data_IF_116925633921
#
_entry.id   IF_116925633921
#
_cell.length_a   1.000
_cell.length_b   1.000
_cell.length_c   1.000
_cell.angle_alpha   90.00
_cell.angle_beta   90.00
_cell.angle_gamma   90.00
#
_symmetry.space_group_name_H-M   'P 1'
#
loop_
_entity.id
_entity.type
_entity.pdbx_description
1 polymer ?
#
# COMPACT_ATOMS: atom_id res chain seq x y z
N UNK A 1 38.62 15.70 68.05
CA UNK A 1 39.23 15.93 66.52
C UNK A 1 39.05 15.15 65.89
N UNK A 2 37.99 15.01 65.57
CA UNK A 2 37.62 13.43 64.35
C UNK A 2 37.29 13.91 63.17
N UNK A 3 38.04 13.17 62.34
CA UNK A 3 38.15 13.48 60.80
C UNK A 3 37.13 12.59 60.29
N UNK A 4 36.31 13.87 59.56
CA UNK A 4 35.73 13.14 57.95
C UNK A 4 36.08 12.20 57.85
N UNK A 5 35.61 10.77 57.13
CA UNK A 5 35.54 9.71 56.50
C UNK A 5 34.57 10.12 55.22
N UNK A 6 34.97 10.86 54.06
CA UNK A 6 34.64 10.62 52.84
C UNK A 6 34.75 9.29 52.37
N UNK A 7 33.63 8.59 52.15
CA UNK A 7 33.81 7.32 51.28
C UNK A 7 33.85 7.96 49.59
N UNK A 8 35.67 7.61 49.41
CA UNK A 8 35.85 7.82 48.16
C UNK A 8 35.39 6.79 46.97
N UNK A 9 34.83 7.57 46.15
CA UNK A 9 34.46 6.94 44.67
C UNK A 9 35.41 6.72 44.18
N UNK A 10 35.63 4.81 44.28
CA UNK A 10 37.35 4.29 43.61
C UNK A 10 36.52 4.13 42.42
N UNK A 11 37.56 5.17 41.48
CA UNK A 11 36.77 5.10 40.04
C UNK A 11 38.34 3.97 40.01
N UNK A 12 37.92 2.59 40.01
CA UNK A 12 38.70 1.83 39.46
C UNK A 12 38.59 1.30 38.20
N UNK A 13 39.78 1.60 37.45
CA UNK A 13 40.42 0.71 35.90
C UNK A 13 39.07 -0.06 35.30
N UNK A 14 38.36 0.44 35.02
CA UNK A 14 37.47 -0.10 33.77
C UNK A 14 36.87 0.98 32.73
N UNK A 15 37.00 2.59 32.81
CA UNK A 15 36.80 3.53 31.75
C UNK A 15 36.86 3.27 30.56
N UNK A 16 37.66 2.39 29.80
CA UNK A 16 37.52 2.41 28.07
C UNK A 16 36.49 1.65 28.12
N UNK A 17 35.60 0.53 28.72
CA UNK A 17 34.49 0.07 28.38
C UNK A 17 33.40 0.69 28.60
N UNK A 18 33.31 1.53 29.46
CA UNK A 18 32.16 1.82 29.67
C UNK A 18 31.67 3.17 28.63
N UNK A 19 33.18 4.09 28.13
CA UNK A 19 33.17 5.16 26.79
C UNK A 19 32.60 4.39 25.78
N UNK A 20 33.79 3.03 25.35
CA UNK A 20 33.03 2.38 24.20
C UNK A 20 31.61 1.82 24.12
N UNK A 21 30.74 1.44 25.32
CA UNK A 21 29.66 1.24 25.17
C UNK A 21 28.84 2.05 25.03
N UNK A 22 28.84 3.48 25.44
CA UNK A 22 28.60 5.13 24.82
C UNK A 22 28.42 5.34 23.94
N UNK A 23 29.78 5.04 23.41
CA UNK A 23 30.12 5.54 21.85
C UNK A 23 29.43 4.48 20.66
N UNK A 24 29.06 3.09 21.35
CA UNK A 24 28.24 2.25 20.36
C UNK A 24 27.04 1.96 20.61
N UNK A 25 26.35 2.75 21.46
CA UNK A 25 24.97 3.57 21.69
C UNK A 25 24.61 4.57 21.00
N UNK A 26 25.65 5.44 20.77
CA UNK A 26 25.41 6.54 20.17
C UNK A 26 25.76 6.10 18.40
N UNK A 27 26.46 5.52 18.25
CA UNK A 27 26.60 4.97 16.39
C UNK A 27 25.39 4.07 16.22
N UNK A 28 24.84 3.46 17.03
CA UNK A 28 23.30 2.71 16.29
C UNK A 28 22.04 3.61 16.44
N UNK A 29 22.05 4.36 17.54
CA UNK A 29 21.18 5.85 17.87
C UNK A 29 21.15 6.72 16.47
N UNK A 30 22.29 6.96 16.17
CA UNK A 30 22.90 7.70 14.58
C UNK A 30 22.36 6.41 13.51
N UNK A 31 22.99 5.62 13.59
CA UNK A 31 22.35 4.62 12.38
C UNK A 31 20.70 4.65 12.33
N UNK A 32 19.87 4.31 13.26
CA UNK A 32 18.64 4.45 13.60
C UNK A 32 17.92 5.83 12.88
N UNK A 33 19.07 6.71 13.09
CA UNK A 33 18.52 8.12 12.60
C UNK A 33 18.24 8.33 11.44
N UNK A 34 19.62 7.74 10.76
CA UNK A 34 20.03 7.70 9.41
C UNK A 34 18.84 7.68 8.63
N UNK A 35 18.86 5.82 9.31
CA UNK A 35 18.15 4.90 8.24
C UNK A 35 16.27 5.52 8.50
N UNK A 36 15.78 6.06 9.45
CA UNK A 36 14.66 6.68 9.76
C UNK A 36 14.05 7.85 8.44
N UNK A 37 15.51 8.80 8.22
CA UNK A 37 15.92 9.83 7.44
C UNK A 37 15.43 9.41 6.03
N UNK A 38 16.35 8.51 5.47
CA UNK A 38 16.47 7.33 4.82
C UNK A 38 14.99 6.93 4.03
N UNK A 39 14.87 6.78 4.83
CA UNK A 39 12.82 5.43 4.52
C UNK A 39 11.89 6.63 4.30
N UNK A 40 12.13 8.03 5.58
CA UNK A 40 11.51 8.69 4.72
C UNK A 40 11.12 9.57 3.72
N UNK A 41 12.62 9.75 3.42
CA UNK A 41 12.74 10.64 1.58
C UNK A 41 12.36 9.54 0.61
N UNK A 42 12.30 8.08 0.86
CA UNK A 42 11.70 6.78 0.12
C UNK A 42 10.73 7.41 -0.13
N UNK A 43 9.85 7.28 0.84
CA UNK A 43 8.53 7.26 1.31
C UNK A 43 7.72 8.61 0.50
N UNK A 44 8.46 9.75 0.42
CA UNK A 44 7.79 10.78 -0.45
C UNK A 44 7.80 10.80 -1.37
N UNK A 45 9.30 10.09 -2.17
CA UNK A 45 9.29 9.79 -3.58
C UNK A 45 7.93 8.67 -4.28
N UNK A 46 7.74 7.46 -3.46
CA UNK A 46 7.07 6.80 -3.98
C UNK A 46 5.81 7.27 -3.86
N UNK A 47 5.51 8.29 -3.00
CA UNK A 47 4.15 8.90 -2.89
C UNK A 47 3.85 9.99 -3.65
N UNK A 48 4.85 10.11 -4.01
CA UNK A 48 4.83 11.59 -5.24
C UNK A 48 4.66 10.68 -6.63
N UNK A 49 5.74 9.81 -6.80
CA UNK A 49 4.79 8.61 -8.13
C UNK A 49 3.57 7.99 -8.33
N UNK A 50 3.20 7.30 -6.88
CA UNK A 50 2.12 7.08 -6.66
C UNK A 50 0.93 7.95 -7.26
N UNK A 51 1.17 9.22 -6.46
CA UNK A 51 -0.21 9.75 -6.95
C UNK A 51 0.15 10.62 -8.15
N UNK A 52 1.30 10.71 -8.97
CA UNK A 52 1.56 11.58 -10.40
C UNK A 52 1.02 10.22 -11.71
N UNK A 53 1.34 9.47 -11.17
CA UNK A 53 1.52 7.97 -12.39
C UNK A 53 0.07 7.09 -11.77
N UNK A 54 0.13 6.86 -10.99
CA UNK A 54 -0.82 5.10 -10.44
C UNK A 54 -2.20 6.00 -10.43
N UNK A 55 -1.99 7.12 -9.46
CA UNK A 55 -3.23 7.19 -8.87
C UNK A 55 -4.28 7.60 -10.38
N UNK A 56 -4.11 8.54 -11.25
CA UNK A 56 -4.70 9.33 -12.49
C UNK A 56 -5.27 7.98 -13.03
N UNK A 57 -4.03 6.73 -13.45
CA UNK A 57 -4.40 5.84 -14.29
C UNK A 57 -5.30 5.13 -14.25
N UNK A 58 -4.70 4.39 -12.38
CA UNK A 58 -6.56 3.68 -12.24
C UNK A 58 -7.31 3.93 -11.79
N UNK A 59 -7.85 5.23 -11.40
CA UNK A 59 -8.79 5.75 -11.66
C UNK A 59 -9.61 6.15 -12.81
N UNK A 60 -8.67 6.29 -14.20
CA UNK A 60 -9.44 6.50 -15.57
C UNK A 60 -9.71 4.94 -15.67
N UNK A 61 -8.74 4.07 -15.58
CA UNK A 61 -9.23 2.64 -16.02
C UNK A 61 -10.52 2.28 -15.00
N UNK A 62 -10.58 2.50 -13.63
CA UNK A 62 -11.73 2.36 -12.70
C UNK A 62 -13.02 2.80 -13.82
N UNK A 63 -12.95 3.90 -14.17
CA UNK A 63 -14.15 4.36 -14.65
C UNK A 63 -14.83 4.32 -16.22
N UNK A 64 -13.13 3.81 -17.03
CA UNK A 64 -13.52 3.17 -18.22
C UNK A 64 -14.32 2.10 -17.73
N UNK A 65 -13.89 1.34 -16.92
CA UNK A 65 -15.00 -0.37 -16.57
C UNK A 65 -16.05 -0.01 -15.89
N UNK A 66 -16.41 1.11 -15.14
CA UNK A 66 -18.10 1.10 -14.63
C UNK A 66 -18.52 1.42 -16.14
N UNK A 67 -17.85 2.14 -17.12
CA UNK A 67 -18.54 2.86 -18.30
C UNK A 67 -18.92 1.43 -18.88
N UNK A 68 -17.96 0.52 -18.74
CA UNK A 68 -18.50 -0.37 -19.59
C UNK A 68 -19.59 -1.40 -18.83
N UNK A 69 -19.74 -1.14 -17.63
CA UNK A 69 -20.82 -2.21 -16.48
C UNK A 69 -21.84 -1.52 -17.30
N UNK A 70 -22.08 0.20 -17.22
CA UNK A 70 -23.42 0.42 -17.75
C UNK A 70 -23.99 0.10 -19.05
N UNK A 71 -22.74 0.46 -19.70
CA UNK A 71 -23.15 -0.18 -21.15
C UNK A 71 -24.21 -1.74 -21.21
N UNK A 72 -23.43 -2.55 -20.27
CA UNK A 72 -24.21 -3.94 -19.97
C UNK A 72 -25.16 -3.48 -19.55
N UNK A 73 -25.42 -2.68 -18.45
CA UNK A 73 -26.98 -2.88 -17.51
C UNK A 73 -27.97 -2.27 -19.05
N UNK A 74 -27.35 -1.26 -20.13
CA UNK A 74 -28.55 -0.94 -20.62
C UNK A 74 -28.52 -2.09 -21.54
N UNK A 75 -28.39 -3.00 -21.91
CA UNK A 75 -28.30 -4.25 -22.90
C UNK A 75 -27.41 -4.15 -23.92
N UNK A 76 -26.48 -3.37 -24.12
CA UNK A 76 -25.05 -3.18 -24.64
C UNK A 76 -24.55 -4.51 -24.25
N UNK A 77 -23.14 -4.91 -25.91
CA UNK A 77 -22.22 -5.78 -25.16
C UNK A 77 -21.12 -5.37 -24.53
N UNK A 78 -20.61 -6.23 -24.13
CA UNK A 78 -19.22 -5.51 -23.76
C UNK A 78 -18.19 -6.90 -24.52
N UNK A 79 -17.34 -5.73 -25.38
CA UNK A 79 -16.26 -6.78 -26.46
C UNK A 79 -14.77 -6.51 -25.86
N UNK A 80 -15.09 -5.99 -24.63
CA UNK A 80 -13.43 -6.20 -24.24
C UNK A 80 -13.34 -6.91 -22.61
N UNK A 81 -12.19 -7.62 -22.11
CA UNK A 81 -11.82 -7.69 -20.89
C UNK A 81 -11.67 -6.74 -20.33
N UNK A 82 -12.54 -6.61 -19.10
CA UNK A 82 -12.79 -5.48 -17.91
C UNK A 82 -11.23 -5.66 -17.61
N UNK A 83 -10.91 -7.08 -17.13
CA UNK A 83 -9.66 -7.22 -16.34
C UNK A 83 -8.45 -6.96 -16.94
N UNK A 84 -8.54 -6.91 -18.44
CA UNK A 84 -7.23 -6.41 -19.40
C UNK A 84 -7.55 -4.18 -19.66
N UNK A 85 -8.46 -4.11 -19.29
CA UNK A 85 -9.14 -2.48 -18.85
C UNK A 85 -8.50 -1.93 -17.77
N UNK A 86 -8.70 -2.82 -17.17
CA UNK A 86 -7.84 -2.29 -15.55
C UNK A 86 -6.68 -2.13 -15.92
N UNK A 87 -6.06 -2.87 -16.25
CA UNK A 87 -4.53 -3.48 -16.15
C UNK A 87 -3.78 -2.26 -17.22
N UNK A 88 -4.77 -2.15 -18.24
CA UNK A 88 -4.25 -1.30 -19.03
C UNK A 88 -2.94 -0.25 -18.77
N UNK A 89 -1.68 -0.37 -18.84
CA UNK A 89 -0.62 0.96 -18.94
C UNK A 89 -0.59 1.35 -17.40
N UNK A 90 -0.86 0.22 -16.47
CA UNK A 90 -0.97 0.64 -14.94
C UNK A 90 0.37 -0.04 -14.58
N UNK A 91 1.16 0.77 -13.50
CA UNK A 91 2.30 0.41 -13.33
C UNK A 91 2.58 -1.19 -12.15
N UNK A 92 2.64 -2.00 -12.49
CA UNK A 92 2.14 -3.05 -11.65
C UNK A 92 3.42 -3.25 -10.53
N UNK A 93 4.50 -2.32 -10.64
CA UNK A 93 5.48 -1.96 -9.39
C UNK A 93 4.62 -1.07 -8.55
N UNK A 94 4.36 0.11 -8.89
CA UNK A 94 3.86 0.93 -7.91
C UNK A 94 2.43 0.65 -7.14
N UNK A 95 1.46 -0.19 -8.05
CA UNK A 95 0.66 -0.68 -7.61
C UNK A 95 0.97 -1.93 -6.16
N UNK A 96 2.05 -2.95 -6.68
CA UNK A 96 2.64 -3.47 -5.92
C UNK A 96 3.13 -2.79 -4.30
N UNK A 97 3.60 -1.86 -4.83
CA UNK A 97 4.26 -1.19 -3.51
C UNK A 97 3.57 -0.40 -2.84
N UNK A 98 2.05 0.36 -3.71
CA UNK A 98 0.65 0.82 -3.00
C UNK A 98 0.10 -0.16 -1.85
N UNK A 99 -0.15 -1.12 -2.62
CA UNK A 99 -0.16 -2.79 -1.76
C UNK A 99 0.49 -3.33 -0.78
N UNK A 100 2.06 -3.09 -0.65
CA UNK A 100 2.27 -3.48 0.64
C UNK A 100 2.08 -2.02 1.45
N UNK A 101 1.60 -0.89 1.45
CA UNK A 101 1.34 -0.28 2.50
C UNK A 101 0.31 0.07 2.73
N UNK A 102 -0.75 -0.23 2.02
CA UNK A 102 -2.24 -0.31 2.19
C UNK A 102 -2.91 -1.69 2.18
N UNK A 103 -2.78 -2.68 3.23
CA UNK A 103 -3.14 -3.55 3.39
C UNK A 103 -4.60 -3.93 2.33
N UNK A 104 -5.58 -3.17 3.14
CA UNK A 104 -6.64 -2.97 3.47
C UNK A 104 -7.13 -2.41 1.92
N UNK A 105 -6.56 -1.72 1.08
CA UNK A 105 -6.60 -1.51 -0.38
C UNK A 105 -6.19 -2.46 -1.57
N UNK A 106 -5.15 -3.23 -1.03
CA UNK A 106 -4.51 -4.36 -1.57
C UNK A 106 -5.90 -5.58 -1.29
N UNK A 107 -6.39 -5.87 -0.16
CA UNK A 107 -7.49 -6.63 -0.17
C UNK A 107 -8.86 -6.49 -1.07
N UNK A 108 -9.42 -5.65 -1.08
CA UNK A 108 -10.34 -4.40 -2.14
C UNK A 108 -10.44 -4.65 -3.45
N UNK A 109 -9.03 -4.55 -3.80
CA UNK A 109 -8.79 -4.33 -5.19
C UNK A 109 -8.70 -6.08 -5.37
N UNK A 110 -8.05 -6.77 -4.85
CA UNK A 110 -8.32 -8.30 -4.85
C UNK A 110 -9.42 -8.57 -5.37
N UNK A 111 -9.95 -8.42 -4.55
CA UNK A 111 -11.76 -8.96 -4.63
C UNK A 111 -12.60 -8.59 -5.58
N UNK A 112 -11.46 -7.12 -5.71
CA UNK A 112 -12.49 -6.64 -7.11
C UNK A 112 -11.90 -7.53 -8.75
N UNK A 113 -10.98 -7.55 -8.66
CA UNK A 113 -10.39 -8.34 -9.53
C UNK A 113 -10.89 -9.79 -10.18
N UNK A 114 -11.03 -10.33 -8.80
CA UNK A 114 -11.49 -11.76 -8.97
C UNK A 114 -13.12 -11.47 -9.41
N UNK A 115 -13.71 -10.46 -9.20
CA UNK A 115 -15.24 -10.40 -9.58
C UNK A 115 -14.96 -10.04 -10.92
N UNK A 116 -14.12 -9.15 -11.48
CA UNK A 116 -14.11 -9.02 -12.87
C UNK A 116 -13.65 -10.03 -13.90
N UNK A 117 -12.61 -10.87 -13.22
CA UNK A 117 -12.41 -12.08 -13.79
C UNK A 117 -13.60 -13.35 -13.91
N UNK A 118 -14.81 -13.15 -12.55
CA UNK A 118 -15.97 -13.85 -12.76
C UNK A 118 -16.71 -13.75 -13.82
N UNK A 119 -16.89 -12.29 -14.00
CA UNK A 119 -17.71 -11.66 -14.94
C UNK A 119 -17.52 -11.83 -16.49
N UNK A 120 -15.56 -11.63 -16.53
CA UNK A 120 -15.67 -12.12 -18.40
C UNK A 120 -15.91 -13.34 -18.35
N UNK A 121 -15.38 -14.18 -17.86
CA UNK A 121 -15.97 -15.56 -17.76
C UNK A 121 -16.92 -15.86 -18.33
N UNK A 122 -18.11 -14.90 -17.75
CA UNK A 122 -19.73 -15.22 -17.42
C UNK A 122 -19.69 -14.57 -18.97
N UNK A 123 -19.25 -13.62 -19.62
CA UNK A 123 -19.66 -13.06 -20.89
C UNK A 123 -19.04 -13.73 -21.90
N UNK A 124 -17.67 -14.56 -21.92
CA UNK A 124 -17.29 -15.09 -22.76
C UNK A 124 -17.82 -16.85 -22.84
N UNK A 125 -18.04 -17.21 -21.80
CA UNK A 125 -19.27 -18.09 -21.27
C UNK A 125 -20.22 -18.74 -22.47
N UNK A 126 -20.34 -20.18 -23.10
CA UNK A 126 -21.23 -20.05 -24.05
C UNK A 126 -22.64 -20.79 -23.57
N UNK A 127 -23.01 -20.71 -22.22
CA UNK A 127 -24.28 -20.51 -21.40
C UNK A 127 -24.20 -19.27 -20.37
N UNK A 128 -24.79 -18.37 -21.35
CA UNK A 128 -25.13 -17.15 -20.63
C UNK A 128 -25.93 -16.74 -19.94
N UNK A 129 -25.95 -16.45 -18.73
CA UNK A 129 -27.25 -16.25 -17.67
C UNK A 129 -26.84 -14.90 -17.54
N UNK A 130 -27.79 -14.20 -18.45
CA UNK A 130 -27.66 -12.67 -18.27
C UNK A 130 -28.40 -12.28 -17.06
N UNK A 131 -29.15 -12.87 -16.32
CA UNK A 131 -29.71 -12.30 -15.16
C UNK A 131 -28.56 -11.82 -13.87
N UNK A 132 -27.88 -13.47 -14.38
CA UNK A 132 -26.75 -13.70 -13.27
C UNK A 132 -25.36 -12.59 -13.74
N UNK A 133 -24.67 -12.24 -14.77
CA UNK A 133 -23.99 -11.29 -15.05
C UNK A 133 -24.79 -9.61 -14.91
N UNK A 134 -25.73 -9.45 -14.63
CA UNK A 134 -26.26 -8.29 -14.32
C UNK A 134 -26.22 -8.28 -13.15
N UNK A 135 -26.54 -9.37 -12.26
CA UNK A 135 -26.21 -8.84 -10.54
C UNK A 135 -24.89 -8.84 -10.33
N UNK A 136 -24.03 -9.15 -11.17
CA UNK A 136 -22.22 -9.12 -10.93
C UNK A 136 -22.07 -8.01 -11.26
N UNK A 137 -22.97 -7.94 -12.41
CA UNK A 137 -21.93 -5.90 -13.02
C UNK A 137 -22.69 -5.21 -11.70
N UNK A 138 -23.92 -4.93 -11.61
CA UNK A 138 -24.17 -4.24 -10.49
C UNK A 138 -23.46 -4.28 -8.81
N UNK A 139 -22.98 -5.25 -8.71
CA UNK A 139 -22.00 -5.73 -7.66
C UNK A 139 -20.61 -4.98 -7.87
N UNK A 140 -19.89 -5.69 -9.11
CA UNK A 140 -18.35 -4.64 -9.51
C UNK A 140 -18.91 -3.53 -9.82
N UNK A 141 -19.61 -2.59 -9.53
CA UNK A 141 -20.14 -1.49 -10.11
C UNK A 141 -20.39 -0.78 -8.55
N UNK A 142 -20.78 -1.15 -7.91
CA UNK A 142 -20.76 -0.51 -6.53
C UNK A 142 -19.33 -0.49 -5.91
N UNK A 143 -18.52 -1.82 -6.05
CA UNK A 143 -17.21 -2.00 -5.42
C UNK A 143 -16.22 -0.98 -5.88
N UNK A 144 -16.31 -1.24 -7.88
CA UNK A 144 -15.60 0.35 -8.17
C UNK A 144 -16.48 1.64 -7.47
N UNK A 145 -17.13 2.26 -6.81
CA UNK A 145 -17.25 3.34 -5.99
C UNK A 145 -16.92 3.18 -5.14
N UNK A 146 -16.47 2.29 -4.62
CA UNK A 146 -15.53 1.77 -3.13
C UNK A 146 -14.51 2.30 -3.56
N UNK A 147 -13.85 1.59 -4.52
CA UNK A 147 -12.76 1.62 -4.94
C UNK A 147 -11.86 3.65 -5.19
N UNK A 148 -12.86 3.81 -6.01
CA UNK A 148 -12.82 5.19 -6.44
C UNK A 148 -12.65 6.26 -5.19
N UNK A 149 -13.34 5.93 -4.40
CA UNK A 149 -13.64 6.35 -2.89
C UNK A 149 -12.42 6.48 -2.44
N UNK A 150 -11.66 5.04 -1.81
CA UNK A 150 -10.66 4.91 -1.41
C UNK A 150 -9.15 5.20 -2.22
N UNK A 151 -8.76 5.48 -3.29
CA UNK A 151 -7.65 6.24 -4.75
C UNK A 151 -7.96 7.69 -4.24
N UNK A 152 -9.56 8.09 -4.12
CA UNK A 152 -9.51 9.53 -3.51
C UNK A 152 -8.64 10.30 -2.40
N UNK A 153 -9.49 8.99 -1.17
CA UNK A 153 -8.69 8.90 -0.14
C UNK A 153 -6.87 8.84 -0.37
N UNK A 154 -6.26 8.33 -0.69
CA UNK A 154 -5.06 7.93 -0.89
C UNK A 154 -4.33 9.05 -1.40
N UNK A 155 -4.79 9.89 -2.41
CA UNK A 155 -4.78 10.82 -2.67
C UNK A 155 -4.64 11.99 -1.98
N UNK A 156 -5.47 11.93 -1.27
CA UNK A 156 -5.48 12.97 -0.30
C UNK A 156 -3.95 12.91 1.04
N UNK A 157 -3.68 11.55 0.98
CA UNK A 157 -2.40 11.70 2.35
C UNK A 157 -1.21 12.63 2.05
N UNK A 158 -1.10 13.05 2.53
CA UNK A 158 0.58 13.82 2.49
C UNK A 158 1.71 12.83 2.19
N UNK A 159 1.82 11.87 3.08
CA UNK A 159 3.17 10.34 3.55
C UNK A 159 1.90 9.39 3.02
N UNK A 160 2.32 8.07 2.20
CA UNK A 160 2.00 7.25 2.16
C UNK A 160 2.73 6.13 3.39
N UNK A 161 1.39 5.21 3.99
CA UNK A 161 1.85 4.70 5.34
C UNK A 161 3.32 3.66 5.19
N UNK A 162 4.32 3.69 6.59
CA UNK A 162 5.37 2.62 6.17
C UNK A 162 4.77 0.81 5.30
N UNK A 163 6.18 0.73 4.93
CA UNK A 163 5.50 -0.75 4.25
C UNK A 163 5.37 -1.69 5.36
N UNK A 164 4.13 -2.55 4.95
CA UNK A 164 3.72 -3.66 5.99
C UNK A 164 4.45 -4.94 5.50
N UNK A 165 5.20 -5.79 5.94
CA UNK A 165 5.64 -6.74 6.05
C UNK A 165 7.37 -7.20 5.50
N UNK A 166 8.07 -5.92 5.34
CA UNK A 166 9.66 -5.86 5.54
C UNK A 166 10.43 -6.26 6.45
N UNK A 167 9.92 -5.28 7.67
CA UNK A 167 10.64 -5.80 9.02
C UNK A 167 9.61 -5.55 10.15
N UNK A 168 8.70 -6.35 10.26
CA UNK A 168 8.01 -6.50 11.44
C UNK A 168 8.16 -7.15 12.59
N UNK A 169 8.76 -8.59 11.89
CA UNK A 169 9.56 -9.32 12.41
C UNK A 169 10.57 -9.37 13.79
N UNK A 170 11.44 -8.07 13.15
CA UNK A 170 12.33 -7.13 14.29
C UNK A 170 11.66 -6.56 16.00
N UNK A 171 10.41 -6.68 16.21
CA UNK A 171 9.51 -5.58 16.92
C UNK A 171 9.05 -7.06 17.86
N UNK A 172 9.46 -7.75 18.04
CA UNK A 172 9.00 -8.91 19.27
C UNK A 172 10.58 -9.45 19.79
#
# INVERSE_FOLDING_TARGET
MFIYDYPYFWFGENSYLDYAGLIAVVMILLYVFMYMVHEDKVRVEVTEKVKKDLIPKLYSNLEKVRGCLMVFEGGGEVSKSLVELLYEGLSITLLSELNMRIPRFADLFRRYVDDLKSFDLMISSKVFDRDAALNLASKIKVETDVLLSEILKIRGMDKLPHRQGGFSSLRR
#
